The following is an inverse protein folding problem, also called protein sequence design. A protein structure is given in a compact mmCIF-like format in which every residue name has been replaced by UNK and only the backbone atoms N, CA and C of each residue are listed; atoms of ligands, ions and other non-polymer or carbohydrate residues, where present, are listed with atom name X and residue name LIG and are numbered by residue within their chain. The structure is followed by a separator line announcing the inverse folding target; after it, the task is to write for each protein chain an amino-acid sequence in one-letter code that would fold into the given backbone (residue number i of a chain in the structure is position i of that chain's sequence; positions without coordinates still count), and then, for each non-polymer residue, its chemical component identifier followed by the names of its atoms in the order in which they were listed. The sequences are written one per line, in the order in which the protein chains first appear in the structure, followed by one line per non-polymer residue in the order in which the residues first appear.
data_IF_844942646262
#
_entry.id   IF_844942646262
#
_cell.length_a   1.000
_cell.length_b   1.000
_cell.length_c   1.000
_cell.angle_alpha   90.00
_cell.angle_beta   90.00
_cell.angle_gamma   90.00
#
_symmetry.space_group_name_H-M   'P 1'
#
loop_
_entity.id
_entity.type
_entity.pdbx_description
1 polymer ?
#
# COMPACT_ATOMS: atom_id res chain seq x y z
N UNK A 1 -1.85 -14.44 8.85
CA UNK A 1 -0.50 -13.47 8.42
C UNK A 1 0.30 -14.16 7.41
N UNK A 2 0.96 -13.43 6.47
CA UNK A 2 1.39 -13.89 5.34
C UNK A 2 3.05 -14.48 6.06
N UNK A 3 3.64 -15.61 5.88
CA UNK A 3 4.72 -15.33 6.43
C UNK A 3 5.92 -14.91 4.76
N UNK A 4 7.03 -14.27 5.22
CA UNK A 4 8.29 -14.00 4.29
C UNK A 4 8.03 -15.24 3.27
N UNK A 5 8.32 -16.27 3.55
CA UNK A 5 8.46 -17.58 2.85
C UNK A 5 7.04 -17.61 1.90
N UNK A 6 6.02 -18.06 2.26
CA UNK A 6 4.99 -17.18 1.81
C UNK A 6 4.80 -16.14 0.75
N UNK A 7 5.08 -15.10 1.19
CA UNK A 7 4.98 -14.07 0.31
C UNK A 7 5.93 -14.32 -1.23
N UNK A 8 7.04 -14.64 -0.78
CA UNK A 8 8.27 -14.52 -2.00
C UNK A 8 7.75 -15.64 -3.15
N UNK A 9 6.82 -16.80 -2.69
CA UNK A 9 6.41 -18.00 -3.52
C UNK A 9 4.66 -16.94 -4.22
N UNK A 10 4.20 -16.15 -3.60
CA UNK A 10 3.04 -15.70 -4.14
C UNK A 10 3.22 -14.23 -5.24
N UNK A 11 4.43 -13.93 -4.83
CA UNK A 11 5.04 -13.07 -5.62
C UNK A 11 5.84 -13.07 -7.26
N UNK A 12 6.67 -14.26 -6.64
CA UNK A 12 6.97 -15.20 -7.77
C UNK A 12 6.38 -14.93 -9.42
N UNK A 13 5.15 -15.21 -9.30
CA UNK A 13 4.11 -14.98 -10.03
C UNK A 13 2.93 -14.48 -10.31
N UNK A 14 2.31 -14.39 -11.33
CA UNK A 14 1.04 -12.98 -11.69
C UNK A 14 1.34 -11.21 -11.96
N UNK A 15 0.64 -10.97 -11.52
CA UNK A 15 0.76 -9.02 -11.90
C UNK A 15 0.63 -8.79 -10.12
N UNK A 16 1.51 -7.58 -9.95
CA UNK A 16 1.96 -6.78 -9.27
C UNK A 16 1.29 -5.56 -9.28
N UNK A 17 0.31 -5.14 -8.80
CA UNK A 17 -0.54 -4.04 -9.12
C UNK A 17 0.04 -2.94 -8.24
N UNK A 18 -0.06 -1.54 -8.59
CA UNK A 18 0.49 -0.39 -7.76
C UNK A 18 -0.73 0.92 -8.02
N UNK A 19 -2.17 0.54 -6.50
CA UNK A 19 -3.15 1.53 -7.02
C UNK A 19 -2.81 2.43 -6.68
N UNK A 20 -3.48 4.23 -7.52
CA UNK A 20 -3.30 5.24 -7.59
C UNK A 20 -3.83 5.49 -5.79
N UNK A 21 -3.60 6.63 -5.26
CA UNK A 21 -4.03 7.10 -3.98
C UNK A 21 -4.92 8.23 -4.47
N UNK A 22 -5.84 7.95 -3.57
CA UNK A 22 -7.29 9.24 -4.12
C UNK A 22 -6.96 10.33 -3.10
N UNK A 23 -7.22 11.43 -3.67
CA UNK A 23 -7.21 12.93 -2.76
C UNK A 23 -8.89 13.57 -3.05
N UNK A 24 -9.13 14.18 -1.94
CA UNK A 24 -10.42 15.34 -2.04
C UNK A 24 -10.44 16.15 -2.88
N UNK A 25 -11.14 17.31 -2.60
CA UNK A 25 -11.07 18.53 -3.37
C UNK A 25 -9.87 19.51 -2.67
N UNK A 26 -10.02 19.51 -1.62
CA UNK A 26 -8.75 19.94 -0.54
C UNK A 26 -7.24 19.37 -0.52
N UNK A 27 -7.17 18.18 -1.25
CA UNK A 27 -6.10 17.83 -1.59
C UNK A 27 -5.59 16.89 -0.60
N UNK A 28 -6.27 16.40 0.78
CA UNK A 28 -6.54 15.68 1.54
C UNK A 28 -6.51 14.11 1.24
N UNK A 29 -5.78 13.08 1.49
CA UNK A 29 -5.97 11.42 1.33
C UNK A 29 -7.52 11.10 1.99
N UNK A 30 -8.12 10.04 0.65
CA UNK A 30 -9.78 10.22 0.71
C UNK A 30 -10.03 8.66 1.44
N UNK A 31 -10.24 8.24 2.35
CA UNK A 31 -9.43 7.17 2.88
C UNK A 31 -10.84 5.95 1.95
N UNK A 32 -12.02 6.66 1.80
CA UNK A 32 -13.26 5.59 0.96
C UNK A 32 -13.40 5.45 -0.19
N UNK A 33 -12.84 6.93 -0.89
CA UNK A 33 -12.63 6.32 -2.55
C UNK A 33 -11.42 5.28 -2.73
N UNK A 34 -10.34 5.71 -1.78
CA UNK A 34 -9.49 4.51 -1.79
C UNK A 34 -9.69 3.10 -1.27
N UNK A 35 -10.10 2.94 -0.50
CA UNK A 35 -10.90 1.66 -0.33
C UNK A 35 -11.54 1.15 -1.44
N UNK A 36 -12.50 1.94 -1.96
CA UNK A 36 -13.40 1.66 -2.70
C UNK A 36 -12.63 1.26 -3.92
N UNK A 37 -11.40 2.03 -4.48
CA UNK A 37 -10.50 1.59 -5.40
C UNK A 37 -9.55 -0.16 -5.13
N UNK A 38 -9.38 -0.22 -4.23
CA UNK A 38 -8.76 -1.62 -3.92
C UNK A 38 -9.69 -2.58 -3.73
N UNK A 39 -11.30 -2.47 -3.23
CA UNK A 39 -12.10 -3.40 -3.65
C UNK A 39 -12.67 -3.64 -5.10
N UNK A 40 -12.04 -2.79 -5.77
CA UNK A 40 -12.13 -2.56 -7.45
C UNK A 40 -11.36 -3.13 -8.31
N UNK A 41 -10.23 -3.14 -7.33
CA UNK A 41 -8.90 -4.04 -8.62
C UNK A 41 -8.70 -5.48 -7.67
N UNK A 42 -9.20 -5.27 -6.50
CA UNK A 42 -8.92 -7.25 -6.15
C UNK A 42 -9.28 -8.17 -7.23
N UNK A 43 -10.50 -8.50 -8.15
CA UNK A 43 -11.12 -9.14 -8.87
C UNK A 43 -10.53 -9.38 -9.98
N UNK A 44 -9.02 -8.32 -10.82
CA UNK A 44 -8.40 -8.27 -11.64
C UNK A 44 -7.61 -9.19 -11.85
N UNK A 45 -6.82 -10.15 -10.34
CA UNK A 45 -5.75 -11.31 -10.02
C UNK A 45 -4.83 -10.47 -10.47
N UNK A 46 -4.38 -8.96 -9.68
CA UNK A 46 -3.41 -8.98 -9.01
C UNK A 46 -3.03 -10.32 -8.12
N UNK A 47 -1.76 -10.29 -7.44
CA UNK A 47 -1.27 -11.19 -6.83
C UNK A 47 -0.49 -10.41 -5.26
N UNK A 48 -0.21 -9.09 -5.74
CA UNK A 48 0.03 -8.36 -4.29
C UNK A 48 -0.46 -6.85 -5.04
N UNK A 49 -0.78 -5.80 -4.03
CA UNK A 49 -0.53 -4.68 -4.37
C UNK A 49 0.37 -3.59 -3.53
N UNK A 50 0.66 -2.65 -4.06
CA UNK A 50 1.97 -1.95 -3.47
C UNK A 50 1.00 -0.49 -2.71
N UNK A 51 0.68 -0.86 -1.62
CA UNK A 51 -0.10 0.51 -1.29
C UNK A 51 1.42 1.58 -1.37
N UNK A 52 1.31 2.90 -1.75
CA UNK A 52 1.87 3.98 -1.28
C UNK A 52 3.68 4.04 -1.98
N UNK A 53 3.39 3.40 -3.46
CA UNK A 53 4.43 3.14 -4.17
C UNK A 53 4.65 4.51 -4.90
N UNK A 54 5.18 3.88 -6.20
CA UNK A 54 5.65 4.80 -7.02
C UNK A 54 4.43 5.98 -7.54
N UNK A 55 3.30 4.44 -8.34
CA UNK A 55 2.15 5.21 -9.01
C UNK A 55 0.98 5.56 -7.36
N UNK A 56 1.23 5.14 -6.97
CA UNK A 56 0.41 5.72 -5.47
C UNK A 56 1.07 6.91 -5.02
N UNK A 57 2.18 7.43 -6.00
CA UNK A 57 2.59 9.21 -5.23
C UNK A 57 3.39 9.29 -3.78
N UNK A 58 4.05 7.79 -3.51
CA UNK A 58 4.83 7.98 -2.25
C UNK A 58 5.54 9.58 -1.92
N UNK A 59 6.38 9.59 -2.70
CA UNK A 59 7.10 10.75 -2.59
C UNK A 59 6.53 11.90 -2.12
N UNK A 60 5.34 12.20 -2.38
CA UNK A 60 4.32 13.66 -2.16
C UNK A 60 3.28 13.10 -1.02
N UNK A 61 3.37 11.91 -0.63
CA UNK A 61 2.47 11.79 0.48
C UNK A 61 3.17 12.50 1.97
N UNK A 62 2.50 13.14 2.56
CA UNK A 62 3.25 13.22 4.41
C UNK A 62 3.23 12.13 4.96
N UNK A 63 4.18 12.12 6.21
CA UNK A 63 4.50 10.99 6.70
C UNK A 63 3.22 10.17 7.31
N UNK A 64 2.10 11.03 7.93
CA UNK A 64 0.78 11.03 8.19
C UNK A 64 0.17 10.36 7.38
N UNK A 65 -0.11 10.64 6.35
CA UNK A 65 -0.98 10.22 5.09
C UNK A 65 -0.43 9.04 4.33
N UNK A 66 0.55 8.82 4.77
CA UNK A 66 1.66 7.70 4.58
C UNK A 66 1.17 6.29 5.38
N UNK A 67 1.03 6.81 6.77
CA UNK A 67 -0.12 5.69 7.56
C UNK A 67 -1.76 5.36 6.90
N UNK A 68 -1.59 6.09 6.63
CA UNK A 68 -3.23 6.24 6.82
C UNK A 68 -3.42 5.26 5.45
N UNK A 69 -3.08 5.82 4.26
CA UNK A 69 -2.98 4.96 3.15
C UNK A 69 -2.28 3.37 3.59
N UNK A 70 -1.70 3.52 4.17
CA UNK A 70 -1.07 1.64 4.39
C UNK A 70 -2.01 1.34 5.25
N UNK A 71 -2.36 1.82 6.48
CA UNK A 71 -3.53 1.45 7.13
C UNK A 71 -4.83 1.06 6.27
N UNK A 72 -5.69 1.72 5.85
CA UNK A 72 -6.18 1.94 4.94
C UNK A 72 -6.63 0.50 3.86
N UNK A 73 -5.51 0.23 3.31
CA UNK A 73 -4.84 -0.57 2.78
C UNK A 73 -4.93 -1.73 3.22
N UNK A 74 -4.07 -2.26 4.45
CA UNK A 74 -4.30 -3.34 4.93
C UNK A 74 -5.65 -3.77 5.42
N UNK A 75 -6.36 -2.95 6.23
CA UNK A 75 -7.72 -2.96 6.63
C UNK A 75 -8.44 -3.44 5.81
N UNK A 76 -8.88 -3.15 4.04
CA UNK A 76 -9.84 -3.48 3.17
C UNK A 76 -9.55 -4.65 2.70
N UNK A 77 -7.84 -4.58 2.60
CA UNK A 77 -7.49 -6.26 1.81
C UNK A 77 -7.58 -7.29 2.90
N UNK A 78 -7.68 -7.24 3.67
CA UNK A 78 -7.41 -8.26 5.29
C UNK A 78 -7.71 -9.26 4.76
N UNK A 79 -6.86 -10.20 5.09
CA UNK A 79 -7.10 -11.93 4.65
C UNK A 79 -7.69 -12.28 3.17
N UNK A 80 -7.46 -11.17 2.23
CA UNK A 80 -7.79 -11.42 0.71
C UNK A 80 -6.61 -11.15 -0.16
N UNK A 81 -5.49 -9.98 0.03
CA UNK A 81 -4.65 -9.47 -0.89
C UNK A 81 -3.64 -8.67 0.15
N UNK A 82 -2.27 -9.65 -0.07
CA UNK A 82 -1.12 -9.27 0.71
C UNK A 82 -0.85 -7.38 0.09
N UNK A 83 -0.40 -6.44 0.92
CA UNK A 83 -0.56 -5.61 0.65
C UNK A 83 1.25 -5.09 1.23
N UNK A 84 1.91 -4.56 0.33
CA UNK A 84 3.53 -3.74 0.30
C UNK A 84 3.46 -2.84 0.22
N UNK A 85 4.05 -2.29 1.36
CA UNK A 85 4.21 -0.42 1.58
C UNK A 85 5.51 -0.08 0.76
N UNK A 86 5.53 0.97 0.39
CA UNK A 86 6.85 1.48 0.36
C UNK A 86 7.50 2.26 0.83
N UNK A 87 8.70 2.17 0.82
CA UNK A 87 9.93 3.09 1.91
C UNK A 87 10.82 3.24 0.77
N UNK A 88 11.49 4.42 1.69
CA UNK A 88 12.34 5.24 0.24
C UNK A 88 13.04 6.47 0.92
N UNK A 89 13.51 7.57 0.17
CA UNK A 89 13.99 8.53 0.72
C UNK A 89 15.67 8.34 1.46
N UNK A 90 16.18 9.22 2.07
CA UNK A 90 17.43 9.10 2.32
C UNK A 90 17.48 7.51 3.25
N UNK A 91 18.44 6.99 3.35
CA UNK A 91 18.57 5.56 4.70
C UNK A 91 18.02 5.94 6.42
N UNK A 92 17.96 7.23 6.96
CA UNK A 92 17.16 7.53 8.12
C UNK A 92 15.83 7.67 7.93
N UNK A 93 15.40 8.23 7.22
CA UNK A 93 13.86 8.87 6.39
C UNK A 93 13.10 7.06 6.07
N UNK A 94 13.75 6.44 5.65
CA UNK A 94 13.27 5.29 4.66
C UNK A 94 13.52 3.93 6.02
N UNK A 95 14.14 4.21 7.05
CA UNK A 95 13.97 2.98 8.12
C UNK A 95 12.99 3.23 8.87
N UNK A 96 12.91 4.41 9.41
CA UNK A 96 11.45 5.09 9.64
C UNK A 96 10.13 4.65 9.04
N UNK A 97 10.02 4.95 7.97
CA UNK A 97 9.11 4.28 7.23
C UNK A 97 8.72 3.00 7.21
N UNK A 98 10.01 2.01 6.68
CA UNK A 98 9.75 0.36 7.63
C UNK A 98 8.96 0.60 8.37
N UNK A 99 10.03 0.49 9.52
CA UNK A 99 9.25 0.82 10.88
C UNK A 99 7.87 0.87 11.22
N UNK A 100 7.24 2.09 10.30
CA UNK A 100 5.69 2.25 10.28
C UNK A 100 5.05 1.55 9.68
N UNK A 101 5.73 0.81 8.77
CA UNK A 101 4.86 0.04 7.73
C UNK A 101 4.82 -1.41 8.56
N UNK A 102 5.87 -1.83 9.22
CA UNK A 102 5.70 -3.08 10.10
C UNK A 102 4.63 -3.05 11.15
N UNK A 103 4.60 -1.73 11.76
CA UNK A 103 3.24 -1.34 12.63
C UNK A 103 2.37 -1.46 12.57
N UNK A 104 2.07 -1.58 11.14
CA UNK A 104 0.18 -1.37 10.85
C UNK A 104 0.25 -2.63 9.90
#
# INVERSE_FOLDING_TARGET
MTTPQELKKIISYGLLSFPLTDFDSNLQFAPKPYADRLEWLMPYGATALFAAGGTGEFFSLEPQEYSDVVRTAVETCKGRMPIIAGAGGGNTTAIKYAQEAERL
#
